data_IF_578155185081
#
_entry.id   IF_578155185081
#
_cell.length_a   1.000
_cell.length_b   1.000
_cell.length_c   1.000
_cell.angle_alpha   90.00
_cell.angle_beta   90.00
_cell.angle_gamma   90.00
#
_symmetry.space_group_name_H-M   'P 1'
#
loop_
_entity.id
_entity.type
_entity.pdbx_description
1 polymer ?
#
# COMPACT_ATOMS: atom_id res chain seq x y z
N UNK A 1 22.48 19.75 20.01
CA UNK A 1 21.81 19.61 20.79
C UNK A 1 20.56 20.37 20.57
N UNK A 2 20.61 21.78 20.36
CA UNK A 2 19.46 22.70 19.64
C UNK A 2 19.06 21.91 18.10
N UNK A 3 19.96 21.73 17.12
CA UNK A 3 19.44 21.48 15.74
C UNK A 3 18.70 19.72 15.85
N UNK A 4 19.26 19.05 16.72
CA UNK A 4 18.32 17.85 16.95
C UNK A 4 16.53 18.27 17.63
N UNK A 5 16.67 19.26 18.39
CA UNK A 5 15.01 19.60 19.07
C UNK A 5 14.78 20.31 18.56
N UNK A 6 14.91 21.21 16.94
CA UNK A 6 14.29 22.10 16.22
C UNK A 6 13.96 20.84 15.29
N UNK A 7 14.94 20.12 14.85
CA UNK A 7 14.02 19.34 13.57
C UNK A 7 13.21 17.95 14.24
N UNK A 8 13.46 17.59 15.64
CA UNK A 8 12.16 16.58 16.56
C UNK A 8 10.82 17.99 16.40
N UNK A 9 10.68 18.81 16.37
CA UNK A 9 9.91 20.14 16.71
C UNK A 9 9.45 20.02 15.06
N UNK A 10 10.31 20.07 13.84
CA UNK A 10 9.63 20.42 12.63
C UNK A 10 9.24 19.07 12.19
N UNK A 11 9.29 18.28 12.23
CA UNK A 11 8.88 16.45 12.33
C UNK A 11 6.99 16.64 13.14
N UNK A 12 7.18 17.18 14.08
CA UNK A 12 5.66 16.98 14.99
C UNK A 12 4.72 17.98 14.11
N UNK A 13 5.11 18.82 13.88
CA UNK A 13 4.09 20.22 13.16
C UNK A 13 4.33 19.42 12.00
N UNK A 14 5.30 19.19 10.83
CA UNK A 14 4.61 18.19 9.96
C UNK A 14 3.53 17.17 9.91
N UNK A 15 3.73 16.56 11.15
CA UNK A 15 2.76 15.49 11.17
C UNK A 15 1.39 16.11 11.51
N UNK A 16 1.60 16.91 12.41
CA UNK A 16 0.33 17.41 12.70
C UNK A 16 -0.87 17.99 11.55
N UNK A 17 0.20 19.22 10.85
CA UNK A 17 -0.23 19.54 9.70
C UNK A 17 -1.28 18.74 8.62
N UNK A 18 -0.34 17.78 8.02
CA UNK A 18 -0.60 17.14 6.86
C UNK A 18 -1.70 15.30 7.71
N UNK A 19 -1.22 15.06 8.36
CA UNK A 19 -1.80 13.87 8.72
C UNK A 19 -3.54 13.34 8.00
N UNK A 20 -4.28 14.37 7.60
CA UNK A 20 -5.33 13.80 7.16
C UNK A 20 -4.92 13.31 5.22
N UNK A 21 -3.95 14.02 4.53
CA UNK A 21 -3.42 13.87 3.74
C UNK A 21 -2.65 12.52 3.71
N UNK A 22 -1.62 12.52 4.56
CA UNK A 22 -0.66 10.79 4.80
C UNK A 22 -1.82 9.95 5.05
N UNK A 23 -3.35 9.83 5.60
CA UNK A 23 -4.65 9.12 5.87
C UNK A 23 -5.11 8.95 4.09
N UNK A 24 -5.41 9.87 3.38
CA UNK A 24 -5.95 10.21 2.33
C UNK A 24 -5.07 8.82 1.27
N UNK A 25 -3.46 9.53 1.34
CA UNK A 25 -2.58 8.63 0.40
C UNK A 25 -3.08 7.14 0.15
N UNK A 26 -3.82 6.32 1.35
CA UNK A 26 -3.63 5.07 0.97
C UNK A 26 -5.36 4.57 -0.02
N UNK A 27 -5.91 5.83 -0.08
CA UNK A 27 -7.14 5.36 -1.49
C UNK A 27 -6.59 6.46 -2.27
N UNK A 28 -6.02 7.38 -2.19
CA UNK A 28 -5.53 8.26 -3.65
C UNK A 28 -4.27 8.48 -3.19
N UNK A 29 -3.21 7.71 -3.80
CA UNK A 29 -1.92 8.06 -3.41
C UNK A 29 -1.28 9.35 -4.06
N UNK A 30 -1.38 10.15 -4.94
CA UNK A 30 -1.15 10.95 -5.83
C UNK A 30 -2.30 12.10 -4.78
N UNK A 31 -3.14 12.63 -4.20
CA UNK A 31 -3.68 13.87 -3.34
C UNK A 31 -2.66 14.38 -2.53
N UNK A 32 -1.70 13.41 -1.90
CA UNK A 32 -1.06 14.03 -1.06
C UNK A 32 0.52 14.74 -1.51
N UNK A 33 0.58 14.78 -2.97
CA UNK A 33 1.77 14.89 -3.94
C UNK A 33 1.49 16.37 -4.52
N UNK A 34 -0.16 16.71 -4.33
CA UNK A 34 -0.27 17.86 -5.00
C UNK A 34 -0.96 18.81 -4.37
N UNK A 35 -1.42 18.16 -3.44
CA UNK A 35 -2.10 19.28 -1.88
C UNK A 35 -1.32 19.53 -0.30
N UNK A 36 -0.06 18.09 -0.56
CA UNK A 36 0.99 18.65 0.85
C UNK A 36 2.41 17.75 0.24
N UNK A 37 2.68 18.51 -1.09
CA UNK A 37 4.14 18.05 -1.77
C UNK A 37 5.18 18.40 -1.04
N UNK A 38 5.49 19.32 0.08
CA UNK A 38 6.64 19.80 0.50
C UNK A 38 6.77 18.63 2.23
N UNK A 39 5.66 18.14 2.24
CA UNK A 39 5.18 16.93 3.74
C UNK A 39 6.16 16.22 3.19
N UNK A 40 7.38 15.94 4.13
CA UNK A 40 8.10 14.47 4.27
C UNK A 40 6.97 13.51 4.52
N UNK A 41 6.36 13.92 5.86
CA UNK A 41 5.48 13.03 6.20
C UNK A 41 4.13 12.42 5.23
N UNK A 42 3.75 13.09 4.22
CA UNK A 42 2.76 12.98 3.83
C UNK A 42 2.95 12.65 2.66
N UNK A 43 4.04 12.38 2.08
CA UNK A 43 4.86 11.81 0.76
C UNK A 43 5.18 10.56 1.07
N UNK A 44 5.92 10.38 2.59
CA UNK A 44 5.82 8.91 2.71
C UNK A 44 4.62 7.88 2.77
N UNK A 45 4.07 8.53 2.82
CA UNK A 45 2.24 7.66 2.79
C UNK A 45 2.08 7.42 1.62
N UNK A 46 2.05 9.02 0.65
CA UNK A 46 2.02 8.57 -0.91
C UNK A 46 2.83 7.54 -1.52
N UNK A 47 4.25 6.86 -1.20
CA UNK A 47 5.06 6.08 -1.63
C UNK A 47 4.44 4.73 -0.90
N UNK A 48 4.04 4.60 0.57
CA UNK A 48 3.15 3.50 0.68
C UNK A 48 2.06 3.04 0.08
N UNK A 49 0.89 4.00 0.12
CA UNK A 49 -0.32 3.72 -0.94
C UNK A 49 0.06 3.40 -2.32
N UNK A 50 1.20 4.22 -3.18
CA UNK A 50 1.27 3.67 -4.57
C UNK A 50 2.13 2.58 -4.39
N UNK A 51 2.65 1.73 -3.28
CA UNK A 51 3.08 0.34 -3.26
C UNK A 51 1.99 -0.55 -2.98
N UNK A 52 0.98 -0.16 -2.19
CA UNK A 52 -0.23 -1.16 -2.39
C UNK A 52 -0.82 -1.11 -3.45
N UNK A 53 -0.94 0.09 -3.82
CA UNK A 53 -1.98 -0.09 -5.66
C UNK A 53 -1.47 -0.77 -6.59
N UNK A 54 0.46 -0.90 -6.20
CA UNK A 54 0.90 -1.72 -7.43
C UNK A 54 0.86 -3.24 -7.14
N UNK A 55 0.85 -3.38 -6.10
CA UNK A 55 0.60 -4.95 -5.02
C UNK A 55 -0.69 -5.39 -5.48
N UNK A 56 -1.71 -4.44 -5.23
CA UNK A 56 -2.83 -4.88 -5.90
C UNK A 56 -3.08 -5.34 -7.41
N UNK A 57 -2.58 -4.58 -7.96
CA UNK A 57 -2.50 -4.59 -10.03
C UNK A 57 -1.80 -5.80 -10.21
N UNK A 58 -0.67 -6.38 -9.39
CA UNK A 58 0.59 -7.25 -9.80
C UNK A 58 -0.34 -8.40 -9.41
N UNK A 59 -1.12 -8.84 -8.27
CA UNK A 59 -2.10 -9.24 -8.03
C UNK A 59 -2.72 -10.19 -8.93
N UNK A 60 -3.48 -9.04 -9.56
CA UNK A 60 -4.57 -9.10 -10.05
C UNK A 60 -4.24 -9.80 -11.52
N UNK A 61 -3.39 -9.12 -11.85
CA UNK A 61 -2.23 -9.32 -13.03
C UNK A 61 -2.19 -11.17 -13.17
N UNK A 62 -1.34 -11.52 -12.01
CA UNK A 62 -1.23 -12.76 -12.04
C UNK A 62 -2.24 -13.49 -11.71
N UNK A 63 -3.35 -13.73 -10.95
CA UNK A 63 -4.73 -14.00 -11.31
C UNK A 63 -5.29 -14.13 -12.21
N UNK A 64 -5.49 -12.94 -13.07
CA UNK A 64 -5.95 -13.13 -14.43
C UNK A 64 -5.00 -14.64 -15.34
N UNK A 65 -4.09 -13.98 -15.44
CA UNK A 65 -3.22 -14.99 -16.22
C UNK A 65 -2.98 -16.38 -16.16
N UNK A 66 -3.52 -17.09 -14.53
CA UNK A 66 -3.35 -18.27 -13.79
C UNK A 66 -4.91 -19.06 -14.22
N UNK A 67 -6.11 -17.75 -13.97
CA UNK A 67 -7.31 -18.50 -14.08
C UNK A 67 -7.39 -18.72 -16.23
N UNK A 68 -6.71 -17.85 -16.98
CA UNK A 68 -7.14 -18.20 -18.30
C UNK A 68 -6.12 -19.15 -18.60
N UNK A 69 -4.88 -19.59 -18.16
CA UNK A 69 -4.19 -21.00 -18.59
C UNK A 69 -5.31 -21.67 -18.25
N UNK A 70 -5.75 -22.00 -16.95
CA UNK A 70 -6.34 -22.97 -16.10
C UNK A 70 -7.80 -23.54 -16.87
N UNK A 71 -8.23 -22.02 -17.76
CA UNK A 71 -9.79 -22.02 -17.92
C UNK A 71 -9.29 -22.67 -19.70
N UNK A 72 -8.58 -22.25 -20.48
CA UNK A 72 -7.85 -23.19 -21.42
C UNK A 72 -7.45 -24.95 -21.55
N UNK A 73 -7.08 -24.84 -20.30
CA UNK A 73 -6.87 -26.76 -19.74
C UNK A 73 -8.15 -26.64 -19.36
N UNK A 74 -9.05 -26.76 -19.20
CA UNK A 74 -10.83 -26.80 -18.32
C UNK A 74 -11.14 -27.80 -19.73
N UNK A 75 -11.11 -26.98 -20.65
CA UNK A 75 -11.79 -27.62 -22.05
C UNK A 75 -11.20 -28.95 -22.69
N UNK A 76 -10.07 -29.48 -21.81
CA UNK A 76 -9.51 -31.02 -21.62
C UNK A 76 -9.61 -31.64 -20.72
N UNK A 77 -10.57 -31.39 -19.60
CA UNK A 77 -11.51 -32.85 -18.98
C UNK A 77 -10.92 -32.37 -18.05
N UNK A 78 -10.26 -31.61 -16.71
CA UNK A 78 -9.69 -31.10 -15.59
C UNK A 78 -10.93 -30.59 -14.90
N UNK A 79 -11.79 -31.51 -14.27
CA UNK A 79 -12.74 -31.10 -12.66
C UNK A 79 -11.81 -31.22 -11.41
N UNK A 80 -11.48 -29.84 -10.71
CA UNK A 80 -11.85 -29.88 -9.20
C UNK A 80 -10.37 -29.35 -8.84
N UNK A 81 -9.60 -28.37 -9.62
CA UNK A 81 -8.08 -27.66 -9.35
C UNK A 81 -8.50 -26.33 -8.80
N UNK A 82 -9.92 -25.71 -9.79
CA UNK A 82 -10.41 -24.02 -9.48
C UNK A 82 -10.27 -23.51 -8.03
N UNK A 83 -10.66 -24.21 -7.03
CA UNK A 83 -11.80 -24.01 -5.81
C UNK A 83 -10.79 -23.61 -4.84
N UNK A 84 -9.79 -24.24 -4.79
CA UNK A 84 -8.60 -24.05 -4.16
C UNK A 84 -7.51 -22.39 -4.30
N UNK A 85 -7.38 -22.69 -5.13
CA UNK A 85 -6.58 -21.55 -5.86
C UNK A 85 -7.31 -19.60 -5.82
N UNK A 86 -8.62 -20.35 -6.26
CA UNK A 86 -9.46 -19.00 -5.46
C UNK A 86 -9.40 -18.22 -4.37
N UNK A 87 -9.54 -19.17 -3.06
CA UNK A 87 -9.46 -19.26 -1.75
C UNK A 87 -7.85 -18.55 -1.44
N UNK A 88 -6.42 -19.61 -1.93
CA UNK A 88 -5.70 -18.72 -1.90
C UNK A 88 -5.14 -17.14 -2.51
N UNK A 89 -6.11 -17.30 -3.73
CA UNK A 89 -6.30 -15.15 -3.98
C UNK A 89 -6.64 -14.42 -3.35
N UNK A 90 -8.27 -14.85 -2.73
CA UNK A 90 -8.74 -13.91 -1.82
C UNK A 90 -8.19 -14.12 -0.47
N UNK A 91 -7.50 -14.79 0.03
CA UNK A 91 -6.75 -14.85 1.01
C UNK A 91 -5.66 -13.73 1.27
N UNK A 92 -5.12 -13.34 0.12
CA UNK A 92 -3.97 -12.76 -0.45
C UNK A 92 -4.21 -11.10 -0.92
N UNK A 93 -5.37 -11.05 -1.21
CA UNK A 93 -6.16 -9.22 -1.06
C UNK A 93 -6.56 -9.29 -0.21
N UNK A 94 -7.01 -9.97 0.97
CA UNK A 94 -7.34 -10.02 2.45
C UNK A 94 -5.86 -9.38 3.23
N UNK A 95 -5.19 -10.53 2.68
CA UNK A 95 -3.68 -9.59 3.32
C UNK A 95 -3.31 -8.20 3.05
N UNK A 96 -3.25 -7.82 1.99
CA UNK A 96 -3.07 -6.21 0.83
C UNK A 96 -3.90 -5.68 1.93
N UNK A 97 -5.84 -6.05 1.95
CA UNK A 97 -6.06 -4.56 2.54
C UNK A 97 -5.95 -4.74 3.94
N UNK A 98 -5.42 -5.60 4.39
CA UNK A 98 -4.75 -5.71 6.35
C UNK A 98 -3.90 -5.21 6.15
N UNK A 99 -2.70 -5.08 5.28
CA UNK A 99 -1.30 -3.59 5.11
C UNK A 99 -1.88 -2.67 4.96
N UNK A 100 -3.14 -2.20 4.06
CA UNK A 100 -3.82 -1.14 3.81
C UNK A 100 -3.98 -0.15 5.12
N UNK A 101 -5.46 -1.01 5.85
CA UNK A 101 -5.62 -0.74 7.50
C UNK A 101 -4.03 -0.36 8.08
N UNK A 102 -3.16 -0.91 8.44
CA UNK A 102 -2.05 -0.99 9.40
C UNK A 102 -1.04 0.17 8.95
N UNK A 103 -1.37 0.23 7.22
CA UNK A 103 -0.71 1.87 6.82
C UNK A 103 -1.21 3.34 7.27
N UNK A 104 -2.59 2.90 7.46
CA UNK A 104 -3.54 4.36 7.96
C UNK A 104 -3.33 4.14 9.51
N UNK A 105 -3.73 3.23 9.70
CA UNK A 105 -3.00 2.99 11.59
C UNK A 105 -1.93 3.56 11.37
N UNK A 106 -0.98 3.58 11.10
CA UNK A 106 0.29 4.54 10.93
C UNK A 106 0.11 6.15 10.76
N UNK A 107 -0.40 6.42 9.60
CA UNK A 107 -0.22 7.61 9.38
C UNK A 107 -1.13 8.17 10.35
N UNK A 108 -2.20 8.19 11.10
CA UNK A 108 -2.92 8.33 12.23
C UNK A 108 -2.24 8.61 13.09
N UNK A 109 -1.35 7.35 13.50
CA UNK A 109 -0.49 7.62 14.65
C UNK A 109 0.96 8.73 14.63
N UNK A 110 0.96 8.85 13.51
CA UNK A 110 1.89 9.80 12.60
C UNK A 110 3.41 9.28 12.69
N UNK A 111 3.19 7.80 11.77
CA UNK A 111 4.60 6.58 12.24
C UNK A 111 5.14 6.77 10.42
N UNK A 112 6.59 7.05 10.42
CA UNK A 112 6.68 6.35 9.00
C UNK A 112 7.69 5.04 9.26
N UNK A 113 6.38 4.04 9.10
CA UNK A 113 6.94 2.70 9.57
C UNK A 113 6.20 1.99 7.98
N UNK A 114 7.21 1.23 7.41
CA UNK A 114 6.82 0.20 6.48
C UNK A 114 5.98 -0.70 6.45
N UNK A 115 5.17 -1.12 5.74
CA UNK A 115 4.75 -2.14 5.82
C UNK A 115 4.72 -3.55 5.64
N UNK A 116 4.60 -4.36 6.44
CA UNK A 116 5.29 -5.84 5.92
C UNK A 116 5.87 -6.24 4.88
N UNK A 117 6.47 -6.98 4.35
CA UNK A 117 6.62 -8.00 2.66
C UNK A 117 7.01 -6.65 1.76
N UNK A 118 5.84 -5.46 1.21
CA UNK A 118 6.04 -4.60 0.49
C UNK A 118 6.32 -3.46 0.58
N UNK A 119 6.41 -2.98 1.75
CA UNK A 119 6.54 -1.56 2.56
C UNK A 119 8.20 -0.62 2.34
N UNK A 120 8.94 -1.53 1.39
CA UNK A 120 10.41 -0.85 1.91
C UNK A 120 11.04 -0.46 0.56
N UNK A 121 10.21 -0.61 -0.69
CA UNK A 121 10.48 0.35 -1.55
C UNK A 121 10.37 1.89 -1.46
N UNK A 122 11.05 2.54 -2.24
CA UNK A 122 10.58 3.94 -2.38
C UNK A 122 10.57 4.11 -4.24
N UNK A 123 9.63 4.73 -4.32
CA UNK A 123 9.32 5.12 -5.67
C UNK A 123 9.27 6.76 -5.68
N UNK A 124 8.70 7.28 -4.47
CA UNK A 124 8.38 9.10 -4.38
C UNK A 124 9.37 8.94 -3.93
N UNK A 125 10.70 10.22 -3.79
CA UNK A 125 11.36 10.94 -3.08
C UNK A 125 11.06 12.25 -2.81
#
# INVERSE_FOLDING_TARGET
MSEEQGNYSGYEQDVKDNKVMAILAYFIFFLPLLAAKESRFARYHANQGLILLIAYFALGIVNSILNAILFAAFFSGGFGILTILGLIFTVAYLGLAALGILGIVNAAKGKMSPMPLIGGFTIIR
#
